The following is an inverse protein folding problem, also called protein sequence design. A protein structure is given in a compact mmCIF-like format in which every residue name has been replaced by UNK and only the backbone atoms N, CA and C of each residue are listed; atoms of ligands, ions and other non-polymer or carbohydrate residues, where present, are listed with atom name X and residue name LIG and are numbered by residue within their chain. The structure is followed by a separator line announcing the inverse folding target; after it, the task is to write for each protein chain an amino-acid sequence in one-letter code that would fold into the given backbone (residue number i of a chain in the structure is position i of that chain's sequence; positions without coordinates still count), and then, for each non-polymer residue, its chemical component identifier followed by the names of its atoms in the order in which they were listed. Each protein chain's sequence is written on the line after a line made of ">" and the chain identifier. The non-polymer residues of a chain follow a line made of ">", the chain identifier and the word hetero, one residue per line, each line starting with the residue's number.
data_IF_272627033727
#
_entry.id   IF_272627033727
#
_cell.length_a   1.000
_cell.length_b   1.000
_cell.length_c   1.000
_cell.angle_alpha   90.00
_cell.angle_beta   90.00
_cell.angle_gamma   90.00
#
_symmetry.space_group_name_H-M   'P 1'
#
loop_
_entity.id
_entity.type
_entity.pdbx_description
1 polymer ?
#
# COMPACT_ATOMS: atom_id res chain seq x y z
N UNK A 1 9.16 13.77 -4.03
CA UNK A 1 8.59 14.41 -5.04
C UNK A 1 7.66 13.87 -6.18
N UNK A 2 6.87 12.53 -5.36
CA UNK A 2 5.73 11.94 -5.74
C UNK A 2 4.43 12.77 -5.24
N UNK A 3 4.69 13.30 -4.06
CA UNK A 3 3.34 13.50 -3.38
C UNK A 3 2.67 15.31 -3.32
N UNK A 4 3.56 15.99 -3.68
CA UNK A 4 3.52 17.45 -4.40
C UNK A 4 2.43 17.55 -5.39
N UNK A 5 2.46 16.38 -6.60
CA UNK A 5 1.32 16.78 -7.40
C UNK A 5 0.11 16.63 -7.76
N UNK A 6 -0.39 15.47 -6.66
CA UNK A 6 -1.46 15.31 -7.10
C UNK A 6 -1.71 13.99 -7.79
N UNK A 7 -0.83 13.68 -8.58
CA UNK A 7 -0.57 12.46 -9.79
C UNK A 7 -1.16 10.96 -8.79
N UNK A 8 -2.21 10.33 -10.03
CA UNK A 8 -2.38 8.68 -9.47
C UNK A 8 -0.53 8.34 -9.50
N UNK A 9 -1.10 6.84 -9.31
CA UNK A 9 0.52 6.27 -9.23
C UNK A 9 0.65 5.82 -10.39
N UNK A 10 -0.32 5.30 -11.26
CA UNK A 10 -0.48 5.21 -12.76
C UNK A 10 -0.02 6.39 -13.58
N UNK A 11 -0.44 7.85 -13.21
CA UNK A 11 0.62 8.61 -14.05
C UNK A 11 1.70 8.31 -13.44
N UNK A 12 2.17 8.61 -12.44
CA UNK A 12 3.44 8.41 -11.97
C UNK A 12 4.26 7.55 -12.70
N UNK A 13 3.74 6.03 -12.87
CA UNK A 13 4.67 5.02 -13.67
C UNK A 13 4.58 5.12 -15.19
N UNK A 14 3.71 5.75 -15.68
CA UNK A 14 3.97 6.37 -17.02
C UNK A 14 4.94 7.55 -17.56
N UNK A 15 5.13 8.13 -16.54
CA UNK A 15 5.51 9.45 -17.09
C UNK A 15 7.03 9.20 -16.34
N UNK A 16 7.43 8.52 -15.13
CA UNK A 16 8.53 8.45 -14.40
C UNK A 16 9.39 7.36 -15.00
N UNK A 17 8.85 6.55 -14.93
CA UNK A 17 9.44 5.12 -15.36
C UNK A 17 9.63 4.25 -16.83
N UNK A 18 8.96 5.34 -17.62
CA UNK A 18 9.34 5.00 -19.08
C UNK A 18 8.45 3.95 -19.48
N UNK A 19 7.25 3.91 -18.71
CA UNK A 19 6.25 2.68 -18.83
C UNK A 19 6.54 1.27 -18.65
N UNK A 20 8.01 1.10 -17.38
CA UNK A 20 7.41 0.50 -15.99
C UNK A 20 6.67 0.40 -15.63
N UNK A 21 5.76 -0.79 -15.29
CA UNK A 21 4.95 -1.12 -13.94
C UNK A 21 5.40 -1.16 -12.52
N UNK A 22 5.18 -0.51 -11.85
CA UNK A 22 5.37 -0.76 -10.51
C UNK A 22 5.27 -2.11 -9.92
N UNK A 23 5.84 -3.51 -9.91
CA UNK A 23 5.04 -4.62 -9.77
C UNK A 23 4.96 -4.55 -8.23
N UNK A 24 5.41 -3.90 -7.16
CA UNK A 24 5.17 -3.41 -6.02
C UNK A 24 3.77 -3.53 -5.13
N UNK A 25 3.02 -2.15 -6.16
CA UNK A 25 1.50 -2.29 -6.08
C UNK A 25 0.64 -3.05 -6.55
N UNK A 26 0.61 -3.69 -7.49
CA UNK A 26 -0.24 -4.61 -7.99
C UNK A 26 0.28 -6.44 -6.81
N UNK A 27 1.07 -5.93 -6.76
CA UNK A 27 1.68 -7.63 -5.52
C UNK A 27 0.92 -7.05 -4.40
N UNK A 28 1.43 -5.80 -3.64
CA UNK A 28 0.63 -5.57 -2.49
C UNK A 28 -1.19 -5.72 -2.34
N UNK A 29 -1.67 -5.20 -3.47
CA UNK A 29 -3.45 -5.58 -3.81
C UNK A 29 -3.51 -7.20 -3.98
N UNK A 30 -2.83 -8.05 -4.39
CA UNK A 30 -2.71 -9.62 -4.76
C UNK A 30 -2.56 -9.95 -3.56
N UNK A 31 -1.77 -9.78 -2.59
CA UNK A 31 -1.35 -10.32 -1.09
C UNK A 31 -2.47 -9.77 -0.50
N UNK A 32 -3.26 -8.58 -0.29
CA UNK A 32 -4.35 -8.12 1.00
C UNK A 32 -5.42 -8.94 0.63
N UNK A 33 -5.91 -8.63 -0.93
CA UNK A 33 -6.91 -9.70 -1.61
C UNK A 33 -6.87 -10.92 -0.73
N UNK A 34 -5.40 -12.00 -0.79
CA UNK A 34 -5.60 -13.18 -0.56
C UNK A 34 -5.62 -13.30 1.43
N UNK A 35 -5.36 -12.04 1.96
CA UNK A 35 -5.40 -12.08 3.43
C UNK A 35 -7.02 -11.68 3.52
N UNK A 36 -6.83 -11.03 2.73
CA UNK A 36 -8.95 -10.50 3.22
C UNK A 36 -9.61 -12.07 3.43
N UNK A 37 -9.31 -12.78 2.01
CA UNK A 37 -10.09 -13.85 1.99
C UNK A 37 -10.26 -15.05 3.30
N UNK A 38 -8.85 -15.20 3.65
CA UNK A 38 -8.45 -16.04 4.68
C UNK A 38 -8.78 -15.35 6.19
N UNK A 39 -9.39 -13.91 6.23
CA UNK A 39 -9.78 -13.04 7.36
C UNK A 39 -8.21 -13.09 8.23
N UNK A 40 -7.37 -12.52 7.00
CA UNK A 40 -6.19 -12.25 7.92
C UNK A 40 -5.20 -10.65 8.05
N UNK A 41 -5.85 -10.48 7.71
CA UNK A 41 -5.63 -8.50 6.97
C UNK A 41 -4.57 -8.49 8.60
N UNK A 42 -5.83 -8.25 9.84
CA UNK A 42 -5.25 -7.82 10.57
C UNK A 42 -3.47 -8.32 11.79
N UNK A 43 -3.08 -10.01 11.08
CA UNK A 43 -2.42 -10.37 11.44
C UNK A 43 -1.06 -10.08 10.35
N UNK A 44 -1.18 -9.13 9.56
CA UNK A 44 -0.23 -8.78 8.51
C UNK A 44 -0.66 -7.44 8.28
N UNK A 45 -0.73 -6.19 9.24
CA UNK A 45 -0.96 -4.69 9.47
C UNK A 45 -0.07 -4.22 8.27
N UNK A 46 1.23 -4.42 8.64
CA UNK A 46 2.03 -3.51 7.14
C UNK A 46 1.49 -3.83 6.04
N UNK A 47 1.13 -4.70 5.29
CA UNK A 47 0.41 -5.08 3.63
C UNK A 47 -0.73 -4.76 3.85
N UNK A 48 -1.51 -4.55 5.00
CA UNK A 48 -3.05 -3.96 4.99
C UNK A 48 -2.63 -2.59 4.40
N UNK A 49 -1.98 -1.99 5.72
CA UNK A 49 -1.33 -0.15 5.64
C UNK A 49 -1.53 0.14 4.22
N UNK A 50 -0.53 -0.59 3.88
CA UNK A 50 0.23 -0.66 2.30
C UNK A 50 -1.05 -0.73 1.02
N UNK A 51 -1.40 -1.74 1.08
CA UNK A 51 -2.88 -1.51 0.70
C UNK A 51 -3.78 -0.60 0.60
N UNK A 52 -4.21 -0.33 1.68
CA UNK A 52 -5.06 1.30 1.75
C UNK A 52 -4.64 2.54 1.33
N UNK A 53 -3.38 2.61 1.69
CA UNK A 53 -2.30 3.77 1.21
C UNK A 53 -2.96 3.85 -0.59
N UNK A 54 -2.51 3.06 -1.05
CA UNK A 54 -2.69 2.21 -2.38
C UNK A 54 -3.94 2.39 -3.32
N UNK A 55 -5.19 2.30 -2.25
CA UNK A 55 -6.33 2.66 -2.25
C UNK A 55 -6.71 4.17 -2.05
N UNK A 56 -6.18 4.95 -1.35
CA UNK A 56 -6.34 6.40 -1.17
C UNK A 56 -7.47 6.26 0.14
N UNK A 57 -7.52 5.11 1.04
CA UNK A 57 -7.87 5.16 2.38
C UNK A 57 -7.33 5.34 2.86
N UNK A 58 -5.93 5.53 3.22
CA UNK A 58 -5.40 5.87 4.43
C UNK A 58 -3.56 6.62 3.78
N UNK A 59 -2.90 7.03 4.68
CA UNK A 59 -1.76 7.74 4.32
C UNK A 59 -0.64 7.54 4.63
N UNK A 60 0.91 7.59 4.09
CA UNK A 60 1.84 6.89 4.13
C UNK A 60 2.36 7.42 5.59
N UNK A 61 1.99 8.02 6.08
CA UNK A 61 2.63 8.75 7.74
C UNK A 61 2.11 8.06 8.42
N UNK A 62 0.97 7.44 8.46
CA UNK A 62 0.04 6.73 9.34
C UNK A 62 0.75 5.02 9.74
N UNK A 63 1.85 4.45 8.84
CA UNK A 63 2.53 3.51 8.84
C UNK A 63 2.52 2.84 10.34
N UNK A 64 3.40 3.93 11.01
CA UNK A 64 4.05 3.47 12.46
C UNK A 64 2.91 3.14 13.04
N UNK A 65 2.11 3.79 13.31
CA UNK A 65 0.57 3.21 13.75
C UNK A 65 -0.04 2.37 13.72
N UNK A 66 -0.64 2.13 12.74
CA UNK A 66 -0.78 1.08 11.79
C UNK A 66 -0.23 -0.60 11.80
N UNK A 67 1.11 -0.37 12.12
CA UNK A 67 1.66 -1.60 12.88
C UNK A 67 2.25 -1.51 13.91
N UNK A 68 2.16 -0.37 14.84
CA UNK A 68 2.19 -0.58 16.49
C UNK A 68 1.44 -0.89 17.22
N UNK A 69 0.02 -1.25 16.43
CA UNK A 69 -0.99 -1.67 17.21
C UNK A 69 -0.75 -3.34 17.55
N UNK A 70 -0.05 -3.70 17.21
CA UNK A 70 0.73 -5.04 17.43
C UNK A 70 1.89 -4.96 17.76
N UNK A 71 2.15 -4.79 19.37
CA UNK A 71 3.09 -4.80 20.46
C UNK A 71 2.79 -6.11 20.65
N UNK A 72 3.55 -7.04 20.45
CA UNK A 72 4.36 -8.53 20.45
C UNK A 72 4.58 -8.20 21.94
N UNK A 73 3.77 -9.53 22.48
CA UNK A 73 3.90 -9.58 23.96
C UNK A 73 5.80 -9.22 24.41
#
# INVERSE_FOLDING_TARGET
>A
MSVERGMTINEVEEQELNGQKLQGTSTAADVNNFLKKQGLEDEFPLFTAIYNILQGKDKAENIPERIESKKYP
#
